data_IF_673779724869
#
_entry.id   IF_673779724869
#
_cell.length_a   1.000
_cell.length_b   1.000
_cell.length_c   1.000
_cell.angle_alpha   90.00
_cell.angle_beta   90.00
_cell.angle_gamma   90.00
#
_symmetry.space_group_name_H-M   'P 1'
#
loop_
_entity.id
_entity.type
_entity.pdbx_description
1 polymer ?
#
# COMPACT_ATOMS: atom_id res chain seq x y z
N UNK A 1 -4.16 3.27 -18.84
CA UNK A 1 -2.87 4.14 -18.63
C UNK A 1 -2.08 2.99 -17.42
N UNK A 2 -0.92 3.14 -17.73
CA UNK A 2 0.00 2.57 -16.30
C UNK A 2 0.14 3.42 -15.38
N UNK A 3 0.33 2.97 -13.81
CA UNK A 3 0.67 4.05 -13.11
C UNK A 3 1.78 3.29 -12.29
N UNK A 4 2.34 3.49 -11.43
CA UNK A 4 3.66 3.04 -10.57
C UNK A 4 3.07 2.33 -9.49
N UNK A 5 2.81 1.20 -8.82
CA UNK A 5 2.70 0.57 -8.18
C UNK A 5 3.53 0.78 -6.35
N UNK A 6 3.30 0.63 -5.63
CA UNK A 6 3.96 0.50 -4.04
C UNK A 6 3.39 -0.16 -3.46
N UNK A 7 4.44 -0.54 -1.72
CA UNK A 7 3.89 -1.39 -0.91
C UNK A 7 3.32 -0.10 0.28
N UNK A 8 2.39 -0.60 0.70
CA UNK A 8 2.07 0.33 1.63
C UNK A 8 1.62 -0.30 3.28
N UNK A 9 1.94 0.26 4.46
CA UNK A 9 2.01 -1.35 5.95
C UNK A 9 0.41 -0.32 6.07
N UNK A 10 -0.35 -1.41 6.12
CA UNK A 10 -1.36 -1.72 6.40
C UNK A 10 -1.52 -1.92 7.67
N UNK A 11 -0.93 -2.63 8.92
CA UNK A 11 -1.21 -3.36 9.95
C UNK A 11 0.65 -3.21 10.48
N UNK A 12 1.12 -2.44 11.36
CA UNK A 12 2.50 -1.93 12.02
C UNK A 12 2.92 -3.28 12.82
N UNK A 13 1.63 -3.97 13.57
CA UNK A 13 2.24 -4.80 14.63
C UNK A 13 2.59 -6.39 13.89
N UNK A 14 2.35 -6.42 12.33
CA UNK A 14 3.12 -7.45 11.87
C UNK A 14 4.69 -7.29 11.05
N UNK A 15 5.44 -8.30 11.42
CA UNK A 15 6.48 -7.49 10.71
C UNK A 15 6.95 -7.90 9.22
N UNK A 16 7.50 -7.25 8.75
CA UNK A 16 8.22 -7.24 7.54
C UNK A 16 7.32 -7.55 6.27
N UNK A 17 6.54 -8.14 6.08
CA UNK A 17 5.87 -7.58 4.11
C UNK A 17 5.04 -8.44 4.21
N UNK A 18 4.27 -9.05 5.99
CA UNK A 18 3.20 -9.49 6.42
C UNK A 18 1.91 -8.26 6.77
N UNK A 19 2.69 -7.25 7.51
CA UNK A 19 1.90 -5.72 7.33
C UNK A 19 1.49 -4.87 6.11
N UNK A 20 2.37 -5.67 4.92
CA UNK A 20 2.30 -4.61 3.74
C UNK A 20 0.97 -5.22 2.66
N UNK A 21 0.91 -3.85 2.08
CA UNK A 21 0.04 -4.36 0.72
C UNK A 21 0.32 -3.16 -0.61
N UNK A 22 0.19 -4.21 -1.49
CA UNK A 22 0.29 -3.45 -2.68
C UNK A 22 -1.13 -2.45 -3.02
N UNK A 23 -0.38 -1.22 -3.81
CA UNK A 23 -1.45 -0.28 -4.07
C UNK A 23 -0.97 0.39 -5.40
N UNK A 24 -1.97 0.69 -6.18
CA UNK A 24 -1.17 1.35 -7.29
C UNK A 24 -1.77 3.20 -6.72
N UNK A 25 -0.42 3.90 -6.94
CA UNK A 25 -0.39 5.48 -6.79
C UNK A 25 -1.10 6.45 -7.87
N UNK A 26 -2.23 7.20 -7.45
CA UNK A 26 -2.86 7.75 -8.36
C UNK A 26 -2.51 9.03 -8.72
N UNK A 27 -1.45 9.80 -7.48
CA UNK A 27 -1.26 11.22 -6.98
C UNK A 27 -0.05 11.23 -6.24
N UNK A 28 0.90 11.82 -6.04
CA UNK A 28 1.70 12.34 -4.55
C UNK A 28 1.53 13.80 -4.82
N UNK A 29 1.48 14.20 -3.33
CA UNK A 29 0.89 15.61 -3.16
C UNK A 29 1.33 15.76 -1.67
N UNK A 30 0.68 17.14 -0.96
CA UNK A 30 1.25 17.39 0.11
C UNK A 30 0.37 18.34 0.81
N UNK A 31 0.15 18.26 2.11
CA UNK A 31 -0.72 19.36 2.61
C UNK A 31 -0.49 19.91 3.66
N UNK A 32 -0.38 21.22 4.22
CA UNK A 32 -0.04 21.66 5.49
C UNK A 32 -1.23 21.33 6.78
N UNK A 33 -0.81 20.87 7.71
CA UNK A 33 -1.54 20.61 8.75
C UNK A 33 -0.94 21.14 10.17
N UNK A 34 -1.51 22.03 11.72
CA UNK A 34 -0.79 22.53 12.45
C UNK A 34 0.83 22.83 12.17
N UNK A 35 1.32 23.72 11.16
CA UNK A 35 2.04 24.31 10.74
C UNK A 35 3.08 22.99 9.96
N UNK A 36 2.78 21.89 10.45
CA UNK A 36 3.79 20.67 9.51
C UNK A 36 3.03 20.54 8.29
N UNK A 37 4.17 20.19 7.30
CA UNK A 37 3.59 19.95 6.03
C UNK A 37 4.13 18.29 5.96
N UNK A 38 2.62 17.78 5.12
CA UNK A 38 2.33 16.25 5.16
C UNK A 38 2.86 15.95 3.70
N UNK A 39 3.94 15.14 3.10
CA UNK A 39 3.83 14.21 2.21
C UNK A 39 2.94 13.27 2.05
N UNK A 40 2.09 12.70 1.01
CA UNK A 40 1.06 11.92 0.96
C UNK A 40 0.96 11.56 -0.23
N UNK A 41 0.17 10.19 -0.51
CA UNK A 41 0.04 9.60 -1.85
C UNK A 41 -1.62 8.99 -1.64
N UNK A 42 -2.10 9.60 -2.59
CA UNK A 42 -3.29 9.19 -2.88
C UNK A 42 -3.04 7.86 -3.66
N UNK A 43 -3.97 6.51 -3.44
CA UNK A 43 -3.64 5.59 -3.63
C UNK A 43 -5.18 4.61 -4.54
N UNK A 44 -5.15 3.67 -5.46
CA UNK A 44 -5.70 2.81 -5.16
C UNK A 44 -5.14 1.52 -5.14
N UNK A 45 -5.83 0.80 -3.79
CA UNK A 45 -6.01 -0.53 -3.53
C UNK A 45 -6.40 -1.70 -4.48
N UNK A 46 -5.62 -2.64 -4.53
CA UNK A 46 -6.03 -3.73 -5.35
C UNK A 46 -6.53 -4.51 -4.45
N UNK A 47 -7.28 -5.25 -5.06
CA UNK A 47 -8.69 -6.34 -4.34
C UNK A 47 -7.57 -8.16 -4.59
N UNK A 48 -7.22 -8.06 -2.84
CA UNK A 48 -6.91 -8.93 -1.99
C UNK A 48 -7.39 -10.07 -2.64
N UNK A 49 -6.86 -11.86 -2.87
CA UNK A 49 -7.69 -12.94 -3.18
C UNK A 49 -6.98 -13.90 -2.60
N UNK A 50 -7.69 -14.89 -2.10
CA UNK A 50 -7.02 -16.32 -1.93
C UNK A 50 -7.31 -16.50 -0.47
N UNK A 51 -7.25 -17.16 0.36
CA UNK A 51 -7.23 -17.45 1.88
C UNK A 51 -6.24 -17.45 2.58
N UNK A 52 -4.59 -17.06 1.96
CA UNK A 52 -3.72 -17.13 2.64
C UNK A 52 -2.54 -16.29 1.67
N UNK A 53 -1.92 -15.36 2.32
CA UNK A 53 -0.48 -14.94 1.91
C UNK A 53 0.12 -15.53 1.31
N UNK A 54 1.17 -15.28 0.14
CA UNK A 54 2.27 -16.01 -0.23
C UNK A 54 2.78 -16.44 0.28
N UNK A 55 3.48 -17.99 0.00
CA UNK A 55 4.35 -18.40 1.13
C UNK A 55 5.88 -18.19 0.82
N UNK A 56 5.95 -17.38 -0.30
CA UNK A 56 7.40 -16.98 -0.34
C UNK A 56 7.52 -15.77 -0.12
N UNK A 57 6.71 -14.69 -0.37
CA UNK A 57 7.04 -13.23 -0.10
C UNK A 57 6.44 -12.82 1.14
N UNK A 58 5.18 -13.45 1.65
CA UNK A 58 4.73 -13.20 2.77
C UNK A 58 3.63 -12.10 2.64
N UNK A 59 3.37 -11.52 1.46
CA UNK A 59 2.23 -10.41 0.59
C UNK A 59 0.96 -11.00 0.44
N UNK A 60 0.10 -10.42 0.38
CA UNK A 60 -1.83 -10.73 0.35
C UNK A 60 -1.34 -11.07 -1.61
N UNK A 61 -1.88 -11.85 -2.25
CA UNK A 61 -2.57 -12.27 -3.60
C UNK A 61 -3.37 -10.86 -3.82
N UNK A 62 -3.12 -10.24 -4.94
CA UNK A 62 -3.97 -9.04 -5.05
C UNK A 62 -4.17 -9.10 -6.45
N UNK A 63 -5.25 -8.56 -7.17
CA UNK A 63 -5.95 -7.96 -8.42
C UNK A 63 -5.96 -6.83 -9.02
N UNK A 64 -5.76 -6.01 -9.99
CA UNK A 64 -6.29 -4.90 -10.45
C UNK A 64 -8.08 -4.80 -10.08
#
# INVERSE_FOLDING_TARGET
>A
ERRDCMLATIDEDKPGFQGLSAARALLLFSFRHEKKVYPCALLHWFNVYGQRRDSKTGLWRVRP
#
